data_IF_793428472013
#
_entry.id   IF_793428472013
#
_cell.length_a   1.000
_cell.length_b   1.000
_cell.length_c   1.000
_cell.angle_alpha   90.00
_cell.angle_beta   90.00
_cell.angle_gamma   90.00
#
_symmetry.space_group_name_H-M   'P 1'
#
loop_
_entity.id
_entity.type
_entity.pdbx_description
1 polymer ?
#
# COMPACT_ATOMS: atom_id res chain seq x y z
N UNK A 1 40.23 -43.63 47.88
CA UNK A 1 40.93 -43.18 49.02
C UNK A 1 40.09 -42.06 48.93
N UNK A 2 39.41 -41.56 49.89
CA UNK A 2 38.82 -39.74 50.05
C UNK A 2 37.55 -39.53 49.47
N UNK A 3 36.77 -39.76 49.63
CA UNK A 3 35.12 -39.05 49.73
C UNK A 3 35.39 -37.25 49.86
N UNK A 4 34.66 -36.42 49.39
CA UNK A 4 34.23 -35.58 49.85
C UNK A 4 32.70 -35.41 49.39
N UNK A 5 31.82 -36.11 50.29
CA UNK A 5 30.50 -35.09 50.48
C UNK A 5 30.29 -34.03 51.01
N UNK A 6 29.36 -33.17 49.77
CA UNK A 6 28.98 -31.91 50.14
C UNK A 6 27.80 -31.91 50.16
N UNK A 7 26.59 -32.75 51.16
CA UNK A 7 25.14 -31.93 51.13
C UNK A 7 24.99 -30.66 51.23
N UNK A 8 24.17 -29.79 50.73
CA UNK A 8 23.53 -28.87 50.86
C UNK A 8 21.95 -28.54 50.56
N UNK A 9 21.01 -28.60 51.58
CA UNK A 9 19.73 -28.90 51.46
C UNK A 9 19.15 -28.01 50.71
N UNK A 10 17.62 -28.77 50.61
CA UNK A 10 16.69 -27.53 49.51
C UNK A 10 16.24 -26.04 50.28
N UNK A 11 16.64 -25.18 49.47
CA UNK A 11 15.63 -24.07 49.88
C UNK A 11 14.58 -23.73 49.43
N UNK A 12 13.87 -23.57 50.64
CA UNK A 12 12.13 -23.15 50.47
C UNK A 12 11.98 -22.16 49.53
N UNK A 13 10.69 -22.65 48.68
CA UNK A 13 9.46 -22.17 47.97
C UNK A 13 8.50 -20.95 48.87
N UNK A 14 9.76 -19.62 48.98
CA UNK A 14 8.65 -18.41 49.76
C UNK A 14 7.93 -18.11 48.49
N UNK A 15 6.51 -18.22 48.43
CA UNK A 15 5.13 -17.30 47.58
C UNK A 15 5.18 -16.10 48.24
N UNK A 16 5.67 -14.98 47.48
CA UNK A 16 5.09 -13.77 47.58
C UNK A 16 4.43 -13.44 46.02
N UNK A 17 3.21 -13.50 46.37
CA UNK A 17 2.05 -12.65 45.65
C UNK A 17 2.18 -11.53 46.09
N UNK A 18 2.64 -10.77 45.14
CA UNK A 18 2.45 -9.15 45.62
C UNK A 18 2.03 -8.47 44.36
N UNK A 19 0.39 -9.36 44.39
CA UNK A 19 -0.23 -7.92 43.08
C UNK A 19 0.11 -6.57 43.04
N UNK A 20 0.69 -6.22 42.28
CA UNK A 20 1.21 -4.61 42.36
C UNK A 20 -0.10 -4.72 41.29
N UNK A 21 -1.37 -4.09 41.57
CA UNK A 21 -2.59 -3.81 41.09
C UNK A 21 -1.80 -2.09 40.58
N UNK A 22 -1.62 -1.94 39.50
CA UNK A 22 -1.71 -1.07 38.70
C UNK A 22 -3.02 -0.66 38.72
N UNK A 23 -3.46 0.38 39.26
CA UNK A 23 -5.02 1.14 39.23
C UNK A 23 -4.70 1.55 37.40
N UNK A 24 -5.55 0.43 36.67
CA UNK A 24 -5.63 0.76 35.58
C UNK A 24 -7.11 2.12 35.70
N UNK A 25 -6.75 2.83 35.67
CA UNK A 25 -8.39 4.36 35.53
C UNK A 25 -8.66 3.78 34.51
N UNK A 26 -9.73 3.58 34.45
CA UNK A 26 -10.86 3.37 33.47
C UNK A 26 -10.69 4.43 32.27
N UNK A 27 -10.02 4.64 31.56
CA UNK A 27 -10.29 5.47 30.60
C UNK A 27 -10.74 4.70 29.54
N UNK A 28 -12.14 5.59 29.51
CA UNK A 28 -12.90 5.19 27.92
C UNK A 28 -12.10 4.96 26.69
N UNK A 29 -12.46 3.74 26.39
CA UNK A 29 -11.68 3.11 25.30
C UNK A 29 -12.62 4.08 24.25
N UNK A 30 -12.54 5.11 23.44
CA UNK A 30 -12.49 6.31 22.83
C UNK A 30 -12.46 5.26 21.35
N UNK A 31 -14.09 4.40 21.11
CA UNK A 31 -14.24 4.21 19.82
C UNK A 31 -13.79 4.79 18.54
N UNK A 32 -12.63 5.08 17.94
CA UNK A 32 -11.59 5.76 16.99
C UNK A 32 -10.81 5.98 17.15
N UNK A 33 -9.44 6.06 17.98
CA UNK A 33 -8.34 6.08 18.30
C UNK A 33 -7.46 4.67 17.95
N UNK A 34 -6.92 4.77 16.53
CA UNK A 34 -5.89 3.80 16.11
C UNK A 34 -4.94 3.54 17.49
N UNK A 35 -4.39 2.48 18.19
CA UNK A 35 -3.63 2.17 18.69
C UNK A 35 -1.98 2.78 18.13
N UNK A 36 -2.16 3.17 17.25
CA UNK A 36 -0.37 3.67 16.29
C UNK A 36 -0.71 5.32 15.98
N UNK A 37 -2.12 6.10 16.74
CA UNK A 37 -2.31 6.82 16.83
C UNK A 37 -2.85 8.00 15.58
N UNK A 38 -3.59 7.34 15.16
CA UNK A 38 -4.04 7.73 13.74
C UNK A 38 -5.62 8.62 14.20
N UNK A 39 -5.58 9.80 13.73
CA UNK A 39 -6.72 10.62 13.51
C UNK A 39 -6.65 11.04 11.85
N UNK A 40 -7.52 11.22 10.87
CA UNK A 40 -7.70 12.10 9.74
C UNK A 40 -6.85 12.68 9.32
N UNK A 41 -6.32 13.70 10.41
CA UNK A 41 -5.86 14.66 10.31
C UNK A 41 -4.26 14.93 10.41
N UNK A 42 -3.29 13.53 10.49
CA UNK A 42 -2.47 13.81 10.29
C UNK A 42 -1.86 13.82 8.82
N UNK A 43 -1.48 15.75 8.77
CA UNK A 43 -0.65 15.70 8.08
C UNK A 43 0.84 15.27 7.50
N UNK A 44 0.88 14.16 7.30
CA UNK A 44 2.14 14.00 6.59
C UNK A 44 2.94 14.86 5.93
N UNK A 45 4.13 15.32 6.64
CA UNK A 45 4.63 16.28 5.68
C UNK A 45 5.09 16.22 4.59
N UNK A 46 4.43 16.27 3.20
CA UNK A 46 4.90 15.82 1.99
C UNK A 46 4.37 14.44 1.61
N UNK A 47 3.24 13.71 2.40
CA UNK A 47 2.96 12.74 1.20
C UNK A 47 1.70 12.33 1.39
N UNK A 48 1.42 12.22 -0.29
CA UNK A 48 -0.07 12.45 -0.55
C UNK A 48 -0.63 11.68 -1.27
N UNK A 49 -1.31 11.07 -0.59
CA UNK A 49 -2.13 9.52 -1.37
C UNK A 49 -3.91 10.00 -1.52
N UNK A 50 -4.74 8.76 -2.56
CA UNK A 50 -3.78 7.87 -2.72
C UNK A 50 -2.83 8.43 -3.98
N UNK A 51 -1.55 7.68 -4.50
CA UNK A 51 -1.08 7.87 -5.43
C UNK A 51 -1.58 7.69 -6.71
N UNK A 52 -1.84 8.30 -7.93
CA UNK A 52 -2.85 8.14 -9.20
C UNK A 52 -1.95 7.84 -9.99
N UNK A 53 -0.60 8.09 -10.17
CA UNK A 53 -0.23 8.29 -11.33
C UNK A 53 1.31 7.52 -11.26
N UNK A 54 2.11 6.63 -12.14
CA UNK A 54 2.98 5.92 -12.44
C UNK A 54 4.33 7.28 -11.52
N UNK A 55 4.38 8.36 -12.32
CA UNK A 55 5.20 9.74 -11.51
C UNK A 55 5.40 9.31 -10.36
N UNK A 56 3.93 9.39 -9.90
CA UNK A 56 3.70 9.40 -7.70
C UNK A 56 3.89 8.31 -7.00
N UNK A 57 4.23 7.37 -8.17
CA UNK A 57 5.14 6.35 -7.88
C UNK A 57 6.48 6.36 -7.53
N UNK A 58 6.94 6.80 -8.65
CA UNK A 58 8.42 7.17 -8.78
C UNK A 58 9.19 8.14 -7.82
N UNK A 59 8.10 8.82 -7.30
CA UNK A 59 8.53 10.30 -6.31
C UNK A 59 8.56 9.53 -5.12
N UNK A 60 7.36 8.94 -5.05
CA UNK A 60 7.28 7.67 -3.13
C UNK A 60 8.50 7.28 -3.25
N UNK A 61 8.98 6.20 -4.21
CA UNK A 61 10.22 5.30 -3.91
C UNK A 61 11.35 6.14 -4.04
N UNK A 62 11.69 7.26 -4.79
CA UNK A 62 12.65 8.26 -4.61
C UNK A 62 12.79 8.71 -3.29
N UNK A 63 11.50 9.17 -2.64
CA UNK A 63 11.38 9.62 -1.39
C UNK A 63 11.86 8.99 -0.06
N UNK A 64 11.08 7.70 -0.11
CA UNK A 64 11.25 6.54 0.79
C UNK A 64 13.06 5.95 0.47
N UNK A 65 13.71 6.16 -0.11
CA UNK A 65 15.11 5.76 -0.57
C UNK A 65 15.89 6.76 0.22
N UNK A 66 15.75 7.87 -0.48
CA UNK A 66 16.43 8.91 -0.25
C UNK A 66 16.42 9.57 1.26
N UNK A 67 15.14 9.64 1.95
CA UNK A 67 15.57 10.14 3.19
C UNK A 67 14.47 9.18 4.37
N UNK A 68 15.57 8.74 5.21
CA UNK A 68 14.48 7.62 6.35
C UNK A 68 13.39 8.71 7.16
N UNK A 69 13.51 9.45 7.19
CA UNK A 69 12.20 9.68 8.09
C UNK A 69 11.00 9.67 6.95
N UNK A 70 10.82 9.45 5.88
CA UNK A 70 10.33 9.46 4.94
C UNK A 70 9.76 8.11 5.34
N UNK A 71 10.77 7.24 4.95
CA UNK A 71 10.13 5.85 4.99
C UNK A 71 9.98 5.38 6.29
N UNK A 72 10.31 6.16 7.73
CA UNK A 72 9.84 5.75 8.88
C UNK A 72 7.72 6.10 8.62
N UNK A 73 7.65 7.18 8.12
CA UNK A 73 6.52 7.73 7.71
C UNK A 73 5.60 6.76 7.21
N UNK A 74 6.44 6.25 6.08
CA UNK A 74 5.33 5.73 4.91
C UNK A 74 5.22 4.52 5.58
N UNK A 75 6.24 3.60 6.68
CA UNK A 75 5.74 2.59 7.12
C UNK A 75 5.04 2.76 8.10
N UNK A 76 4.84 3.55 9.02
CA UNK A 76 4.25 3.90 9.91
C UNK A 76 2.53 3.84 9.10
N UNK A 77 2.55 4.76 8.12
CA UNK A 77 1.11 4.82 7.24
C UNK A 77 0.70 3.37 6.84
N UNK A 78 1.60 2.47 6.53
CA UNK A 78 1.11 0.95 6.30
C UNK A 78 0.76 0.20 7.21
N UNK A 79 1.56 0.32 8.59
CA UNK A 79 1.00 -0.12 10.05
C UNK A 79 -0.35 0.22 9.95
N UNK A 80 -0.56 1.30 10.29
CA UNK A 80 -2.10 1.84 10.26
C UNK A 80 -3.15 1.85 9.36
N UNK A 81 -2.73 1.86 8.18
CA UNK A 81 -3.67 1.14 6.85
C UNK A 81 -3.81 -0.44 7.13
N UNK A 82 -3.11 -0.99 7.48
CA UNK A 82 -3.34 -2.58 8.30
C UNK A 82 -3.90 -2.67 8.90
N UNK A 83 -4.27 -2.25 9.45
CA UNK A 83 -5.45 -1.97 10.70
C UNK A 83 -6.52 -1.86 10.79
N UNK A 84 -6.57 -0.36 9.58
CA UNK A 84 -7.82 -0.26 9.14
C UNK A 84 -8.62 -1.05 8.23
N UNK A 85 -7.96 -1.57 7.40
CA UNK A 85 -8.44 -2.76 6.43
C UNK A 85 -8.46 -4.07 7.16
N UNK A 86 -8.49 -4.22 8.09
CA UNK A 86 -8.61 -5.79 8.70
C UNK A 86 -7.60 -6.26 8.18
N UNK A 87 -6.29 -6.27 8.20
CA UNK A 87 -5.05 -7.29 7.88
C UNK A 87 -5.07 -7.72 6.12
N UNK A 88 -6.47 -6.58 5.60
CA UNK A 88 -6.62 -6.53 4.20
C UNK A 88 -5.26 -6.00 2.95
N UNK A 89 -4.42 -7.06 2.22
CA UNK A 89 -3.40 -6.46 1.56
C UNK A 89 -4.08 -5.89 0.40
N UNK A 90 -4.98 -6.38 -0.38
CA UNK A 90 -5.60 -5.72 -1.39
C UNK A 90 -6.12 -4.19 -0.89
N UNK A 91 -7.21 -4.63 0.39
CA UNK A 91 -7.81 -3.08 0.37
C UNK A 91 -6.13 -1.99 1.08
N UNK A 92 -5.07 -1.94 1.81
CA UNK A 92 -3.94 -1.46 2.29
C UNK A 92 -3.63 -0.96 0.62
N UNK A 93 -3.01 -1.86 -0.40
CA UNK A 93 -3.09 -1.57 -1.98
C UNK A 93 -3.50 -0.01 -2.44
N UNK A 94 -5.12 -0.43 -2.24
CA UNK A 94 -5.95 0.77 -2.55
C UNK A 94 -5.47 1.98 -2.48
N UNK A 95 -5.61 2.13 -0.50
CA UNK A 95 -5.69 2.85 0.16
C UNK A 95 -4.54 3.88 -0.38
N UNK A 96 -3.09 3.29 -0.41
CA UNK A 96 -2.08 3.80 -1.42
C UNK A 96 -1.81 4.09 -2.38
N UNK A 97 -2.54 2.89 -3.75
CA UNK A 97 -2.59 3.82 -5.07
C UNK A 97 -3.82 3.71 -5.77
N UNK A 98 -4.34 4.25 -6.93
CA UNK A 98 -5.24 4.02 -7.81
C UNK A 98 -4.76 3.29 -8.75
N UNK A 99 -5.59 2.45 -9.33
CA UNK A 99 -5.48 1.61 -10.54
C UNK A 99 -4.53 2.08 -11.48
N UNK A 100 -4.58 3.30 -12.07
CA UNK A 100 -3.62 4.27 -12.72
C UNK A 100 -2.64 4.26 -12.71
N UNK A 101 -1.84 4.28 -11.31
CA UNK A 101 -0.76 4.07 -10.93
C UNK A 101 0.07 3.18 -11.28
N UNK A 102 -0.20 1.81 -11.88
CA UNK A 102 0.45 0.99 -12.16
C UNK A 102 0.23 0.56 -13.66
N UNK A 103 -0.45 1.51 -14.44
CA UNK A 103 -0.66 1.94 -16.01
C UNK A 103 1.43 1.08 -16.50
N UNK A 104 0.94 0.43 -17.19
CA UNK A 104 2.40 0.05 -18.34
C UNK A 104 3.68 -0.24 -17.14
N UNK A 105 3.47 -0.84 -15.89
CA UNK A 105 4.21 -1.53 -14.86
C UNK A 105 3.94 -3.32 -14.89
N UNK A 106 5.13 -3.73 -14.58
CA UNK A 106 5.44 -4.81 -14.22
C UNK A 106 5.69 -5.43 -13.03
N UNK A 107 4.97 -6.39 -12.69
CA UNK A 107 5.59 -7.33 -11.11
C UNK A 107 5.59 -8.70 -10.74
N UNK A 108 7.08 -8.57 -11.20
CA UNK A 108 7.46 -9.89 -11.78
C UNK A 108 8.92 -10.60 -11.58
N UNK A 109 9.26 -11.99 -10.81
CA UNK A 109 11.04 -12.18 -10.49
C UNK A 109 11.59 -12.65 -12.20
N UNK A 110 10.09 -12.66 -13.59
CA UNK A 110 11.26 -13.10 -14.39
C UNK A 110 12.05 -12.30 -15.36
N UNK A 111 13.16 -11.84 -16.13
CA UNK A 111 13.98 -11.37 -16.28
C UNK A 111 13.40 -11.04 -17.80
N UNK A 112 11.96 -9.91 -17.88
CA UNK A 112 11.52 -9.61 -18.94
C UNK A 112 12.53 -8.57 -19.54
N UNK A 113 12.44 -8.50 -20.96
CA UNK A 113 13.54 -7.64 -21.77
C UNK A 113 12.41 -6.42 -22.16
N UNK A 114 11.71 -5.85 -21.01
CA UNK A 114 11.08 -4.72 -21.08
C UNK A 114 11.35 -3.10 -20.81
N UNK A 115 10.85 -2.39 -21.09
CA UNK A 115 11.03 -0.82 -20.74
C UNK A 115 10.19 -0.35 -19.67
N UNK A 116 9.75 -1.28 -19.64
CA UNK A 116 8.32 -1.05 -18.18
C UNK A 116 9.49 -1.02 -16.96
N UNK A 117 8.71 -0.04 -16.03
CA UNK A 117 9.32 -0.33 -14.79
C UNK A 117 9.07 -1.45 -14.18
N UNK A 118 9.62 -2.61 -13.02
CA UNK A 118 9.80 -3.59 -12.39
C UNK A 118 9.16 -3.14 -11.21
N UNK A 119 8.01 -2.92 -10.40
CA UNK A 119 7.85 -2.38 -9.45
C UNK A 119 8.33 -3.96 -8.02
N UNK A 120 8.81 -4.80 -8.83
CA UNK A 120 9.46 -6.15 -7.80
C UNK A 120 10.70 -5.43 -7.19
N UNK A 121 10.94 -4.17 -7.61
CA UNK A 121 12.42 -4.10 -7.08
C UNK A 121 12.23 -2.14 -6.55
N UNK A 122 11.07 -2.22 -6.23
CA UNK A 122 10.70 -0.62 -5.29
C UNK A 122 10.50 -1.15 -3.88
N UNK A 123 11.48 -0.53 -3.41
CA UNK A 123 11.22 -1.05 -1.73
C UNK A 123 9.63 -0.19 -0.91
N UNK A 124 8.85 0.67 -1.71
CA UNK A 124 7.82 1.04 -1.35
C UNK A 124 6.89 -0.20 -1.03
N UNK A 125 7.19 -1.40 -2.17
CA UNK A 125 5.70 -2.14 -2.52
C UNK A 125 6.43 -3.54 -1.85
N UNK A 126 7.95 -3.55 -1.45
CA UNK A 126 8.11 -4.61 -0.68
C UNK A 126 9.05 -4.46 0.57
N UNK A 127 10.07 -3.80 0.89
CA UNK A 127 10.82 -3.68 2.02
C UNK A 127 10.02 -3.18 3.06
N UNK A 128 9.19 -2.14 2.70
CA UNK A 128 8.82 -0.97 3.57
C UNK A 128 6.96 -1.99 4.01
N UNK A 129 6.49 -2.66 3.10
CA UNK A 129 5.46 -3.44 3.78
C UNK A 129 5.87 -4.47 4.29
N UNK A 130 7.44 -5.06 4.14
CA UNK A 130 7.72 -6.29 5.21
C UNK A 130 7.93 -5.86 6.43
N UNK A 131 8.36 -4.72 6.53
CA UNK A 131 9.00 -3.62 7.46
C UNK A 131 7.68 -3.36 8.61
N UNK A 132 6.38 -2.81 7.63
CA UNK A 132 5.10 -2.70 8.43
C UNK A 132 4.20 -4.07 9.04
N UNK A 133 4.70 -5.01 8.27
CA UNK A 133 3.91 -6.47 8.47
C UNK A 133 4.36 -7.40 8.75
N UNK A 134 5.57 -7.73 9.90
CA UNK A 134 6.40 -8.54 10.63
C UNK A 134 6.19 -10.12 10.36
N UNK A 135 4.66 -10.29 10.11
CA UNK A 135 4.13 -12.11 10.06
C UNK A 135 4.09 -12.04 8.68
N UNK A 136 4.03 -10.76 7.54
CA UNK A 136 3.91 -11.39 6.13
C UNK A 136 5.71 -12.01 5.79
N UNK A 137 5.42 -12.98 4.95
CA UNK A 137 6.79 -13.31 4.35
C UNK A 137 7.05 -13.04 2.66
N UNK A 138 7.78 -12.82 2.54
CA UNK A 138 8.49 -12.27 1.05
C UNK A 138 7.57 -12.85 0.17
N UNK A 139 7.63 -14.61 0.06
CA UNK A 139 6.80 -14.97 -0.87
C UNK A 139 5.35 -14.67 -0.81
N UNK A 140 4.53 -14.86 0.11
CA UNK A 140 3.40 -14.56 0.82
C UNK A 140 3.05 -12.72 -0.09
N UNK A 141 4.11 -12.07 0.09
CA UNK A 141 3.72 -10.74 -0.73
C UNK A 141 3.59 -10.11 -2.21
N UNK A 142 4.73 -11.14 -2.59
CA UNK A 142 4.65 -11.67 -3.66
C UNK A 142 3.66 -12.24 -4.75
N UNK A 143 2.85 -13.08 -3.90
CA UNK A 143 2.30 -14.23 -4.31
C UNK A 143 0.77 -13.77 -4.59
N UNK A 144 0.63 -12.58 -4.23
CA UNK A 144 -0.27 -11.70 -3.62
C UNK A 144 -0.29 -10.41 -4.56
N UNK A 145 1.02 -9.73 -4.55
CA UNK A 145 1.28 -8.62 -5.87
C UNK A 145 1.12 -8.48 -6.96
N UNK A 146 2.10 -9.97 -7.23
CA UNK A 146 2.09 -11.06 -9.22
C UNK A 146 0.61 -10.85 -9.39
N UNK A 147 -0.42 -11.14 -8.06
CA UNK A 147 -1.96 -10.71 -9.03
C UNK A 147 -2.72 -9.99 -9.18
N UNK A 148 -2.36 -8.98 -8.26
CA UNK A 148 -2.86 -7.48 -7.58
C UNK A 148 -2.43 -6.43 -8.66
N UNK A 149 -1.24 -6.18 -8.82
CA UNK A 149 -0.79 -5.11 -9.30
C UNK A 149 -0.96 -4.98 -10.76
N UNK A 150 -0.74 -6.13 -11.46
CA UNK A 150 -1.54 -6.65 -13.28
C UNK A 150 -2.62 -6.10 -12.95
N UNK A 151 -3.46 -6.62 -12.05
CA UNK A 151 -4.90 -6.80 -12.35
C UNK A 151 -5.58 -5.16 -11.97
N UNK A 152 -4.96 -4.92 -10.99
CA UNK A 152 -5.43 -2.89 -11.04
C UNK A 152 -4.80 -2.46 -12.32
N UNK A 153 -3.75 -2.42 -13.01
CA UNK A 153 -2.66 -1.93 -14.18
C UNK A 153 -4.12 -2.35 -15.33
N UNK A 154 -4.32 -3.63 -15.43
CA UNK A 154 -5.19 -4.17 -16.68
C UNK A 154 -6.45 -3.28 -16.32
N UNK A 155 -6.88 -2.85 -14.98
CA UNK A 155 -8.48 -1.92 -14.76
C UNK A 155 -8.46 -1.14 -15.24
N UNK A 156 -6.68 0.14 -15.28
CA UNK A 156 -7.31 1.29 -15.90
C UNK A 156 -6.45 1.40 -17.08
N UNK A 157 -6.15 0.44 -17.08
CA UNK A 157 -5.92 0.12 -19.23
C UNK A 157 -7.21 0.18 -19.95
N UNK A 158 -7.95 -0.81 -19.33
CA UNK A 158 -9.23 -0.80 -20.22
C UNK A 158 -10.23 0.43 -19.79
N UNK A 159 -10.47 0.67 -18.97
CA UNK A 159 -10.63 2.46 -18.71
C UNK A 159 -10.24 3.55 -19.75
N UNK A 160 -8.84 3.62 -19.64
CA UNK A 160 -8.32 4.33 -20.81
C UNK A 160 -9.09 3.84 -22.06
N UNK A 161 -8.84 2.59 -22.73
CA UNK A 161 -9.40 2.57 -23.99
C UNK A 161 -10.95 2.58 -24.09
N UNK A 162 -11.69 2.36 -23.40
CA UNK A 162 -12.80 2.99 -23.33
C UNK A 162 -13.42 4.68 -23.64
N UNK A 163 -12.46 4.98 -22.79
CA UNK A 163 -12.64 6.62 -22.67
C UNK A 163 -12.13 7.34 -24.37
N UNK A 164 -10.96 6.61 -25.02
CA UNK A 164 -10.39 6.84 -26.25
C UNK A 164 -11.53 6.53 -26.94
N UNK A 165 -12.08 5.33 -27.61
CA UNK A 165 -13.37 5.47 -28.19
C UNK A 165 -14.62 5.66 -28.20
N UNK A 166 -14.84 5.94 -27.13
CA UNK A 166 -15.54 7.31 -26.85
C UNK A 166 -15.55 8.62 -28.07
N UNK A 167 -14.43 9.24 -27.03
CA UNK A 167 -13.83 9.94 -27.87
C UNK A 167 -13.80 10.34 -29.26
N UNK A 168 -13.20 9.59 -29.90
CA UNK A 168 -13.05 8.93 -31.22
C UNK A 168 -14.59 8.62 -31.84
N UNK A 169 -15.49 7.93 -31.57
CA UNK A 169 -16.89 8.14 -31.89
C UNK A 169 -17.41 9.35 -31.97
N UNK A 170 -17.51 10.36 -30.71
CA UNK A 170 -17.81 11.28 -30.34
C UNK A 170 -17.60 12.31 -31.71
N UNK A 171 -16.24 12.03 -32.32
CA UNK A 171 -15.19 13.22 -32.97
C UNK A 171 -16.00 12.78 -34.44
N UNK A 172 -16.35 11.42 -34.94
CA UNK A 172 -16.64 10.64 -36.24
C UNK A 172 -17.69 11.24 -36.27
N UNK A 173 -19.11 11.05 -35.64
CA UNK A 173 -20.14 11.77 -35.57
C UNK A 173 -20.07 13.24 -35.62
N UNK A 174 -19.52 14.22 -35.04
CA UNK A 174 -19.12 15.25 -35.16
C UNK A 174 -18.70 16.11 -36.76
N UNK A 175 -17.96 15.01 -37.47
CA UNK A 175 -17.45 15.68 -38.43
C UNK A 175 -18.96 15.29 -39.62
N UNK A 176 -19.64 14.17 -39.10
CA UNK A 176 -20.78 13.31 -40.32
C UNK A 176 -21.72 14.47 -40.30
N UNK A 177 -22.01 15.50 -39.11
CA UNK A 177 -22.74 16.65 -38.95
C UNK A 177 -22.62 18.08 -39.87
N UNK A 178 -20.99 17.80 -39.83
CA UNK A 178 -20.91 19.23 -40.52
C UNK A 178 -20.80 18.95 -41.77
N UNK A 179 -20.43 17.88 -42.73
CA UNK A 179 -20.78 17.85 -44.27
C UNK A 179 -22.02 17.72 -44.02
N UNK A 180 -23.49 17.17 -43.54
CA UNK A 180 -24.68 17.48 -44.22
C UNK A 180 -25.37 18.80 -43.91
N UNK A 181 -24.25 19.55 -43.33
CA UNK A 181 -24.65 21.18 -43.23
C UNK A 181 -24.32 22.69 -44.23
N UNK A 182 -23.38 21.67 -44.80
CA UNK A 182 -22.51 22.32 -45.78
C UNK A 182 -22.87 22.13 -47.38
N UNK A 183 -23.88 20.99 -47.17
CA UNK A 183 -24.69 20.05 -48.77
C UNK A 183 -25.96 20.82 -48.68
N UNK A 184 -26.63 22.03 -48.46
CA UNK A 184 -27.94 22.41 -48.59
C UNK A 184 -27.80 23.63 -49.10
N UNK A 185 -27.88 23.90 -50.87
CA UNK A 185 -27.51 24.81 -51.52
C UNK A 185 -28.79 25.92 -51.27
N UNK A 186 -28.83 27.07 -51.03
CA UNK A 186 -29.83 28.08 -51.18
C UNK A 186 -30.21 28.29 -52.83
N UNK A 187 -31.68 27.08 -52.73
CA UNK A 187 -32.12 28.00 -53.81
C UNK A 187 -32.93 29.13 -53.82
N UNK A 188 -33.00 30.18 -55.00
CA UNK A 188 -33.10 31.57 -55.11
C UNK A 188 -34.05 31.28 -56.29
#
# INVERSE_FOLDING_TARGET
>A
MFFFFFFAAPIPLTSNHASNAITVENTQLNKGESPYGYSADYEYDRLNFPCGKPSQVELLEKAVNDRADVRVQYVNYLRASRFECGNDLEKVLRRMFENEAFIGCNYTTLPIRSSRPNLRNYIILNDCMLEAWSDLTSDALYEQFSVLIPKMGRLAYKRQLRARQRKALRRFKAAATKKKGKSRPKVK
#
